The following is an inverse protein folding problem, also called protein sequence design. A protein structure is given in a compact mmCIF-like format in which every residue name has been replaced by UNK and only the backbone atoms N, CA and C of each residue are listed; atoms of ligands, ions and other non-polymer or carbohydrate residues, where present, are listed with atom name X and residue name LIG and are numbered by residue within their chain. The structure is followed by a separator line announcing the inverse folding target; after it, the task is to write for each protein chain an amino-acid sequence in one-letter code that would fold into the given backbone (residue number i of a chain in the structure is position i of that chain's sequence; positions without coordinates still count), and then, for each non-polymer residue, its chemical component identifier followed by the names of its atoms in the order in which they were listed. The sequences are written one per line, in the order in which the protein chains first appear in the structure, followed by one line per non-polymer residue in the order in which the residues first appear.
data_IF_469714561119
#
_entry.id   IF_469714561119
#
_cell.length_a   1.000
_cell.length_b   1.000
_cell.length_c   1.000
_cell.angle_alpha   90.00
_cell.angle_beta   90.00
_cell.angle_gamma   90.00
#
_symmetry.space_group_name_H-M   'P 1'
#
loop_
_entity.id
_entity.type
_entity.pdbx_description
1 polymer ?
#
# COMPACT_ATOMS: atom_id res chain seq x y z
N UNK A 1 10.90 -14.55 -63.69
CA UNK A 1 9.64 -14.46 -63.12
C UNK A 1 9.10 -15.27 -61.74
N UNK A 2 9.95 -15.17 -60.94
CA UNK A 2 9.73 -15.53 -59.62
C UNK A 2 8.02 -15.54 -59.48
N UNK A 3 7.18 -17.11 -59.86
CA UNK A 3 5.69 -17.00 -59.42
C UNK A 3 5.13 -16.31 -58.54
N UNK A 4 4.66 -15.49 -58.69
CA UNK A 4 3.49 -15.01 -57.40
C UNK A 4 2.63 -15.93 -56.33
N UNK A 5 2.46 -17.18 -56.99
CA UNK A 5 2.18 -18.25 -55.94
C UNK A 5 2.91 -18.40 -54.94
N UNK A 6 4.43 -18.25 -55.21
CA UNK A 6 5.34 -18.95 -54.11
C UNK A 6 5.51 -17.89 -53.06
N UNK A 7 5.53 -16.75 -53.68
CA UNK A 7 5.37 -15.46 -52.08
C UNK A 7 4.08 -16.12 -51.35
N UNK A 8 3.23 -16.28 -52.10
CA UNK A 8 1.76 -15.75 -51.62
C UNK A 8 2.30 -16.82 -50.32
N UNK A 9 2.27 -18.23 -50.57
CA UNK A 9 2.25 -19.74 -50.31
C UNK A 9 3.89 -19.52 -48.87
N UNK A 10 4.56 -19.13 -49.33
CA UNK A 10 5.39 -18.56 -48.07
C UNK A 10 4.90 -17.32 -46.61
N UNK A 11 4.15 -16.47 -47.59
CA UNK A 11 3.43 -15.77 -46.57
C UNK A 11 2.58 -16.33 -45.45
N UNK A 12 1.39 -17.41 -46.37
CA UNK A 12 0.59 -17.72 -45.30
C UNK A 12 1.17 -19.18 -44.37
N UNK A 13 2.61 -19.79 -44.94
CA UNK A 13 3.25 -20.52 -43.87
C UNK A 13 3.76 -19.97 -43.00
N UNK A 14 4.22 -18.70 -42.95
CA UNK A 14 4.85 -17.96 -41.85
C UNK A 14 3.68 -17.35 -41.08
N UNK A 15 2.43 -17.09 -41.11
CA UNK A 15 1.34 -16.97 -40.51
C UNK A 15 0.62 -17.71 -39.96
N UNK A 16 1.08 -18.94 -40.61
CA UNK A 16 0.46 -20.33 -39.65
C UNK A 16 1.39 -20.78 -38.54
N UNK A 17 3.03 -20.20 -39.13
CA UNK A 17 3.83 -20.48 -37.61
C UNK A 17 3.90 -19.39 -36.60
N UNK A 18 3.32 -18.57 -36.55
CA UNK A 18 3.22 -17.19 -35.71
C UNK A 18 1.58 -17.19 -34.63
N UNK A 19 1.09 -18.62 -34.25
CA UNK A 19 0.15 -18.57 -33.85
C UNK A 19 0.05 -20.18 -32.67
N UNK A 20 1.27 -20.81 -32.03
CA UNK A 20 0.59 -21.41 -30.76
C UNK A 20 0.71 -21.44 -29.72
N UNK A 21 1.38 -19.76 -29.62
CA UNK A 21 0.78 -18.96 -28.38
C UNK A 21 -0.38 -19.12 -27.63
N UNK A 22 -1.54 -19.16 -28.27
CA UNK A 22 -2.98 -18.59 -27.87
C UNK A 22 -3.45 -19.96 -27.43
N UNK A 23 -3.10 -21.02 -28.22
CA UNK A 23 -4.21 -22.69 -27.68
C UNK A 23 -4.44 -22.93 -26.13
N UNK A 24 -3.31 -22.53 -25.36
CA UNK A 24 -2.86 -23.71 -24.39
C UNK A 24 -3.65 -22.82 -23.14
N UNK A 25 -3.77 -21.36 -23.22
CA UNK A 25 -4.29 -20.33 -22.26
C UNK A 25 -6.13 -19.86 -22.28
N UNK A 26 -6.34 -21.04 -23.38
CA UNK A 26 -8.03 -20.97 -23.33
C UNK A 26 -8.73 -22.20 -23.09
N UNK A 27 -7.66 -23.26 -22.72
CA UNK A 27 -8.43 -24.45 -21.71
C UNK A 27 -8.47 -24.20 -20.13
N UNK A 28 -8.35 -23.34 -19.58
CA UNK A 28 -8.48 -22.74 -18.52
C UNK A 28 -9.65 -22.16 -18.30
N UNK A 29 -10.91 -22.83 -17.41
CA UNK A 29 -11.89 -22.25 -17.17
C UNK A 29 -11.80 -21.28 -15.99
N UNK A 30 -12.38 -20.21 -16.18
CA UNK A 30 -12.15 -19.17 -15.74
C UNK A 30 -13.31 -19.15 -14.78
N UNK A 31 -12.98 -19.27 -13.11
CA UNK A 31 -13.60 -19.76 -12.15
C UNK A 31 -15.12 -18.43 -12.02
N UNK A 32 -16.26 -18.80 -11.54
CA UNK A 32 -17.32 -18.17 -11.86
C UNK A 32 -17.96 -18.47 -10.31
N UNK A 33 -18.06 -17.32 -10.05
CA UNK A 33 -18.72 -16.89 -8.54
C UNK A 33 -20.13 -17.61 -8.80
N UNK A 34 -20.97 -18.13 -7.90
CA UNK A 34 -21.64 -19.09 -7.34
C UNK A 34 -22.83 -16.96 -7.36
N UNK A 35 -24.21 -17.37 -7.80
CA UNK A 35 -25.24 -16.33 -7.69
C UNK A 35 -25.98 -16.79 -6.38
N UNK A 36 -26.02 -15.90 -5.61
CA UNK A 36 -27.15 -16.08 -3.99
C UNK A 36 -27.79 -14.85 -3.87
N UNK A 37 -28.78 -14.73 -4.64
CA UNK A 37 -29.56 -13.27 -4.24
C UNK A 37 -29.83 -12.63 -3.43
N UNK A 38 -29.69 -11.62 -2.72
CA UNK A 38 -29.92 -11.03 -1.58
C UNK A 38 -30.58 -9.65 -2.15
N UNK A 39 -31.92 -9.30 -1.30
CA UNK A 39 -32.40 -7.67 -1.41
C UNK A 39 -32.68 -7.09 -0.41
N UNK A 40 -31.92 -5.59 -1.11
CA UNK A 40 -31.94 -4.35 0.05
C UNK A 40 -32.89 -3.53 -0.23
N UNK A 41 -33.32 -2.96 0.35
CA UNK A 41 -34.43 -1.86 -0.10
C UNK A 41 -34.00 -1.09 0.79
N UNK A 42 -34.54 0.34 0.25
CA UNK A 42 -33.53 1.31 1.14
C UNK A 42 -34.60 2.90 0.13
N UNK A 43 -35.12 3.88 0.64
CA UNK A 43 -35.97 4.75 -0.01
C UNK A 43 -37.44 4.30 -0.81
N UNK A 44 -37.83 3.15 -0.63
CA UNK A 44 -38.29 2.22 -1.66
C UNK A 44 -37.71 2.06 -3.08
N UNK A 45 -36.74 2.03 -3.03
CA UNK A 45 -36.02 1.19 -4.31
C UNK A 45 -35.47 -0.12 -3.85
N UNK A 46 -35.63 -1.28 -4.30
CA UNK A 46 -35.16 -2.31 -4.10
C UNK A 46 -34.01 -2.94 -4.87
N UNK A 47 -32.83 -3.02 -4.69
CA UNK A 47 -31.84 -3.58 -5.55
C UNK A 47 -31.02 -4.92 -4.95
N UNK A 48 -31.29 -6.05 -5.96
CA UNK A 48 -30.65 -7.11 -5.99
C UNK A 48 -29.29 -7.72 -6.05
N UNK A 49 -28.56 -8.04 -4.64
CA UNK A 49 -27.01 -8.70 -4.73
C UNK A 49 -27.30 -9.53 -5.07
N UNK A 50 -26.05 -10.21 -5.79
CA UNK A 50 -26.25 -11.77 -6.37
C UNK A 50 -24.97 -12.09 -5.84
N UNK A 51 -23.95 -11.04 -5.52
CA UNK A 51 -22.99 -11.78 -4.67
C UNK A 51 -23.06 -11.05 -2.97
N UNK A 52 -23.47 -10.36 -2.67
CA UNK A 52 -23.35 -10.15 -1.09
C UNK A 52 -22.92 -10.85 -0.45
N UNK A 53 -22.79 -12.17 -0.58
CA UNK A 53 -22.12 -13.60 0.52
C UNK A 53 -20.40 -13.26 -0.11
N UNK A 54 -19.72 -12.72 -0.86
CA UNK A 54 -18.35 -12.55 -1.27
C UNK A 54 -17.94 -11.70 -0.18
N UNK A 55 -19.03 -10.78 0.82
CA UNK A 55 -18.61 -10.18 1.75
C UNK A 55 -18.41 -11.04 3.53
N UNK A 56 -17.30 -11.30 3.33
CA UNK A 56 -17.02 -11.64 4.94
C UNK A 56 -16.27 -10.73 5.46
N UNK A 57 -16.84 -9.61 6.64
CA UNK A 57 -15.58 -8.89 7.44
C UNK A 57 -15.14 -9.85 7.95
N UNK A 58 -15.11 -11.13 8.52
CA UNK A 58 -14.53 -12.25 9.56
C UNK A 58 -13.44 -12.73 8.87
N UNK A 59 -12.88 -12.78 7.72
CA UNK A 59 -12.24 -13.39 6.61
C UNK A 59 -11.85 -14.62 6.66
N UNK A 60 -12.77 -15.45 7.08
CA UNK A 60 -13.38 -16.93 7.87
C UNK A 60 -13.92 -17.30 6.94
N UNK A 61 -15.14 -17.13 6.04
CA UNK A 61 -16.19 -18.16 5.30
C UNK A 61 -15.15 -19.11 4.11
N UNK A 62 -14.54 -20.87 4.66
CA UNK A 62 -14.27 -21.24 3.36
C UNK A 62 -14.56 -20.93 2.24
N UNK A 63 -15.74 -20.83 1.98
CA UNK A 63 -16.07 -21.05 0.14
C UNK A 63 -15.85 -19.85 -0.31
N UNK A 64 -15.71 -18.53 0.65
CA UNK A 64 -15.26 -17.28 -0.29
C UNK A 64 -13.66 -17.38 -0.30
N UNK A 65 -12.95 -18.05 0.53
CA UNK A 65 -11.70 -18.43 0.68
C UNK A 65 -10.87 -19.12 -0.30
N UNK A 66 -12.06 -20.30 -0.68
CA UNK A 66 -11.77 -21.21 -1.72
C UNK A 66 -12.25 -20.56 -3.38
N UNK A 67 -12.94 -19.77 -3.68
CA UNK A 67 -13.16 -18.85 -4.79
C UNK A 67 -11.95 -18.22 -5.07
N UNK A 68 -11.60 -17.38 -4.07
CA UNK A 68 -10.49 -16.61 -4.03
C UNK A 68 -8.82 -17.04 -4.47
N UNK A 69 -8.81 -18.47 -4.18
CA UNK A 69 -7.61 -18.88 -4.25
C UNK A 69 -7.86 -20.10 -5.56
N UNK A 70 -9.10 -20.15 -6.18
CA UNK A 70 -9.22 -20.69 -7.74
C UNK A 70 -9.24 -19.40 -8.56
N UNK A 71 -9.47 -17.93 -8.41
CA UNK A 71 -8.80 -16.91 -8.97
C UNK A 71 -7.60 -16.68 -8.74
N UNK A 72 -6.78 -16.62 -7.74
CA UNK A 72 -5.19 -16.90 -7.38
C UNK A 72 -4.83 -17.92 -8.36
N UNK A 73 -5.07 -18.81 -8.43
CA UNK A 73 -4.79 -20.20 -9.34
C UNK A 73 -5.36 -20.18 -10.59
N UNK A 74 -5.75 -19.44 -11.23
CA UNK A 74 -6.33 -19.20 -12.45
C UNK A 74 -5.02 -18.31 -13.14
N UNK A 75 -5.26 -16.53 -12.19
CA UNK A 75 -3.85 -15.81 -12.45
C UNK A 75 -2.67 -16.44 -12.69
N UNK A 76 -2.16 -16.96 -11.91
CA UNK A 76 -1.32 -17.86 -11.95
C UNK A 76 -0.62 -18.80 -13.47
N UNK A 77 -1.25 -19.55 -13.32
CA UNK A 77 -1.40 -20.08 -14.52
C UNK A 77 -1.34 -19.69 -15.58
N UNK A 78 -2.36 -18.36 -16.01
CA UNK A 78 -2.01 -17.42 -17.22
C UNK A 78 -0.76 -16.65 -17.04
N UNK A 79 -0.50 -16.43 -16.10
CA UNK A 79 1.16 -15.85 -16.18
C UNK A 79 2.14 -16.60 -16.28
N UNK A 80 2.21 -17.80 -16.17
CA UNK A 80 3.34 -19.02 -15.88
C UNK A 80 3.41 -18.89 -17.41
N UNK A 81 2.50 -18.76 -18.59
CA UNK A 81 3.28 -19.05 -19.93
C UNK A 81 3.60 -17.95 -20.77
N UNK A 82 4.17 -16.73 -19.76
CA UNK A 82 4.44 -15.66 -19.90
C UNK A 82 5.91 -15.18 -19.00
N UNK A 83 6.40 -16.56 -18.53
CA UNK A 83 7.25 -15.91 -17.36
C UNK A 83 8.86 -15.59 -17.83
N UNK A 84 9.64 -16.11 -18.35
CA UNK A 84 10.83 -15.24 -19.32
C UNK A 84 10.47 -14.03 -19.47
N UNK A 85 9.18 -13.72 -20.64
CA UNK A 85 9.16 -12.21 -20.33
C UNK A 85 8.08 -11.16 -19.69
N UNK A 86 7.88 -11.51 -18.34
CA UNK A 86 7.41 -11.18 -17.58
C UNK A 86 9.12 -10.77 -16.80
N UNK A 87 9.93 -11.88 -16.03
CA UNK A 87 11.13 -11.45 -15.90
C UNK A 87 11.76 -10.91 -16.72
N UNK A 88 11.94 -11.05 -17.63
CA UNK A 88 12.63 -9.57 -18.55
C UNK A 88 12.19 -8.48 -18.39
N UNK A 89 11.25 -7.95 -18.35
CA UNK A 89 10.11 -7.00 -18.62
C UNK A 89 10.11 -6.20 -16.62
N UNK A 90 10.56 -7.05 -15.73
CA UNK A 90 10.52 -7.12 -14.15
C UNK A 90 11.99 -6.12 -13.92
N UNK A 91 13.27 -7.25 -14.64
CA UNK A 91 14.20 -7.02 -14.72
C UNK A 91 14.59 -5.31 -15.22
N UNK A 92 14.37 -5.51 -16.55
CA UNK A 92 14.29 -4.14 -17.36
C UNK A 92 13.52 -2.48 -16.52
N UNK A 93 12.53 -3.02 -15.99
CA UNK A 93 11.85 -1.99 -14.77
C UNK A 93 12.81 -1.41 -13.73
N UNK A 94 13.50 -2.84 -13.00
CA UNK A 94 13.75 -2.40 -11.90
C UNK A 94 15.13 -1.77 -11.68
N UNK A 95 15.95 -2.38 -13.22
CA UNK A 95 17.41 -1.55 -13.68
C UNK A 95 16.97 -0.03 -13.66
N UNK A 96 15.97 0.29 -14.41
CA UNK A 96 16.15 1.93 -14.54
C UNK A 96 15.80 2.42 -13.21
N UNK A 97 15.51 1.98 -11.91
CA UNK A 97 15.00 2.69 -10.50
C UNK A 97 16.50 2.86 -9.95
N UNK A 98 16.46 4.16 -9.33
CA UNK A 98 17.53 4.41 -8.95
C UNK A 98 17.94 3.37 -7.35
N UNK A 99 18.64 2.83 -7.38
CA UNK A 99 18.85 2.01 -6.18
C UNK A 99 19.04 2.84 -4.30
N UNK A 100 19.41 3.95 -4.56
CA UNK A 100 19.56 4.66 -3.86
C UNK A 100 19.05 6.24 -4.46
N UNK A 101 18.03 6.68 -3.56
CA UNK A 101 17.47 7.86 -3.97
C UNK A 101 17.44 8.70 -2.69
N UNK A 102 17.26 10.16 -2.69
CA UNK A 102 17.12 11.22 -1.50
C UNK A 102 16.09 12.00 -2.47
N UNK A 103 14.67 12.00 -1.79
CA UNK A 103 13.88 13.06 -1.96
C UNK A 103 14.41 14.05 -1.94
N UNK A 104 13.65 15.36 -2.49
CA UNK A 104 14.38 16.76 -2.60
C UNK A 104 13.74 17.46 -0.82
N UNK A 105 14.65 17.68 -0.53
CA UNK A 105 14.40 17.96 0.94
C UNK A 105 13.66 19.50 0.83
N UNK A 106 12.53 19.29 1.86
CA UNK A 106 11.72 20.16 2.28
C UNK A 106 12.22 21.22 3.27
N UNK A 107 12.18 22.50 3.35
CA UNK A 107 12.03 23.16 4.53
C UNK A 107 11.64 23.57 5.53
N UNK A 108 11.24 23.04 6.70
CA UNK A 108 10.34 23.54 7.38
C UNK A 108 11.55 23.94 8.61
N UNK A 109 10.83 25.20 8.90
CA UNK A 109 11.09 25.55 9.82
C UNK A 109 12.42 25.93 9.80
N UNK A 110 13.14 25.14 11.03
CA UNK A 110 14.81 25.30 11.61
C UNK A 110 15.64 24.02 10.65
N UNK A 111 14.74 22.79 10.54
CA UNK A 111 15.36 22.16 9.35
C UNK A 111 15.02 21.65 8.18
N UNK A 112 15.56 20.93 7.12
CA UNK A 112 15.27 20.13 5.77
C UNK A 112 15.28 18.70 6.39
N UNK A 113 13.97 18.26 5.63
CA UNK A 113 13.34 17.15 5.81
C UNK A 113 13.40 15.96 4.42
N UNK A 114 14.26 15.07 4.63
CA UNK A 114 13.89 14.46 3.13
C UNK A 114 13.91 12.97 3.78
N UNK A 115 13.20 12.31 2.25
CA UNK A 115 13.51 10.43 3.04
C UNK A 115 14.38 10.31 1.71
N UNK A 116 14.84 8.84 2.29
CA UNK A 116 16.09 8.38 1.68
C UNK A 116 15.51 6.90 1.28
N UNK A 117 15.88 6.43 0.79
CA UNK A 117 15.72 4.86 -0.04
C UNK A 117 17.34 4.28 0.02
N UNK A 118 17.79 3.13 0.74
CA UNK A 118 18.69 2.61 0.56
C UNK A 118 18.95 1.23 0.04
N UNK A 119 19.93 0.95 -1.33
CA UNK A 119 19.98 -0.96 -1.72
C UNK A 119 19.04 -1.58 -0.07
N UNK A 120 18.42 -2.70 -0.94
CA UNK A 120 17.90 -3.60 -0.62
C UNK A 120 16.91 -3.37 0.67
N UNK A 121 16.57 -2.01 0.96
CA UNK A 121 15.24 -1.66 1.63
C UNK A 121 14.34 -1.44 1.14
N UNK A 122 13.03 -2.47 1.46
CA UNK A 122 11.58 -2.00 0.61
C UNK A 122 11.31 -0.34 1.61
N UNK A 123 11.50 0.32 2.42
CA UNK A 123 10.91 1.35 3.00
C UNK A 123 11.92 2.61 2.84
N UNK A 124 11.31 3.44 3.03
CA UNK A 124 11.63 4.75 3.20
C UNK A 124 12.96 5.30 4.44
N UNK A 125 13.94 5.86 4.64
CA UNK A 125 14.32 6.16 6.29
C UNK A 125 13.70 7.44 6.13
N UNK A 126 13.87 8.29 7.19
CA UNK A 126 13.00 9.91 6.75
C UNK A 126 13.86 10.36 8.08
N UNK A 127 14.99 11.54 7.22
CA UNK A 127 15.88 12.22 7.75
C UNK A 127 15.43 13.84 8.35
N UNK A 128 15.84 14.53 8.82
CA UNK A 128 16.17 15.80 9.12
C UNK A 128 17.84 16.02 9.15
N UNK A 129 18.22 17.67 8.99
CA UNK A 129 19.23 18.39 9.08
C UNK A 129 19.04 19.59 8.93
N UNK A 130 20.22 20.53 9.58
CA UNK A 130 19.35 21.83 9.48
C UNK A 130 20.12 22.57 8.23
N UNK A 131 20.78 21.97 7.78
CA UNK A 131 21.21 21.88 6.26
C UNK A 131 21.84 21.50 5.68
N UNK A 132 22.40 21.32 4.61
CA UNK A 132 23.29 20.06 3.07
C UNK A 132 24.24 19.68 3.97
N UNK A 133 25.09 20.83 4.39
CA UNK A 133 26.41 20.17 5.23
C UNK A 133 26.78 19.84 6.97
N UNK A 134 25.10 20.04 7.49
CA UNK A 134 25.29 19.74 8.94
C UNK A 134 24.58 18.11 9.25
N UNK A 135 25.04 17.78 10.15
CA UNK A 135 24.39 16.06 10.87
C UNK A 135 23.25 15.93 10.42
N UNK A 136 23.25 14.39 9.99
CA UNK A 136 21.43 13.58 9.77
C UNK A 136 21.01 13.39 10.94
N UNK A 137 20.22 13.23 10.74
CA UNK A 137 19.11 12.70 11.80
C UNK A 137 18.24 11.95 11.71
N UNK A 138 18.20 10.65 11.60
CA UNK A 138 17.42 9.73 11.39
C UNK A 138 15.84 10.05 12.32
N UNK A 139 14.87 10.57 11.72
CA UNK A 139 13.69 10.42 12.34
C UNK A 139 12.85 8.70 12.59
N UNK A 140 12.97 8.40 11.84
CA UNK A 140 12.26 7.34 11.33
C UNK A 140 12.97 6.34 10.46
N UNK A 141 13.57 5.05 10.67
CA UNK A 141 14.03 4.15 9.85
C UNK A 141 12.76 2.99 9.58
N UNK A 142 11.50 3.06 8.45
CA UNK A 142 10.50 2.32 8.60
C UNK A 142 11.05 1.09 8.64
N UNK A 143 12.02 0.65 7.96
CA UNK A 143 12.98 -0.65 7.79
C UNK A 143 12.73 -1.42 8.88
N UNK A 144 12.98 -0.74 9.70
CA UNK A 144 13.43 -1.26 11.33
C UNK A 144 12.09 -1.51 12.32
N UNK A 145 11.57 -0.39 11.81
CA UNK A 145 9.91 -0.66 12.53
C UNK A 145 8.77 -1.69 11.64
N UNK A 146 8.97 -1.88 10.78
CA UNK A 146 8.58 -3.06 9.80
C UNK A 146 8.83 -4.68 10.06
N UNK A 147 9.97 -4.98 10.92
CA UNK A 147 10.67 -5.68 11.25
C UNK A 147 9.53 -6.68 12.37
N UNK A 148 9.05 -5.82 13.42
CA UNK A 148 7.92 -6.58 14.12
C UNK A 148 6.51 -6.57 13.56
N UNK A 149 6.30 -7.09 12.02
CA UNK A 149 4.81 -6.98 11.95
C UNK A 149 5.03 -7.84 10.43
N UNK A 150 4.11 -8.40 9.39
CA UNK A 150 3.81 -9.12 8.66
C UNK A 150 3.32 -8.27 7.69
N UNK A 151 3.28 -6.93 8.25
CA UNK A 151 2.82 -5.39 7.17
C UNK A 151 3.00 -4.50 8.10
N UNK A 152 3.38 -3.69 7.34
CA UNK A 152 3.69 -2.18 7.84
C UNK A 152 3.65 -0.97 6.83
N UNK A 153 2.92 -0.30 7.32
CA UNK A 153 2.66 1.29 6.56
C UNK A 153 3.22 2.40 7.64
N UNK A 154 3.84 3.27 7.46
CA UNK A 154 4.04 4.84 7.93
C UNK A 154 2.77 5.61 6.95
N UNK A 155 1.41 5.62 7.75
CA UNK A 155 0.63 6.55 6.99
C UNK A 155 0.94 7.98 6.78
N UNK A 156 1.52 8.51 8.07
CA UNK A 156 1.60 10.00 8.15
C UNK A 156 2.35 10.63 9.31
N UNK A 157 2.89 11.65 9.31
CA UNK A 157 3.78 12.55 10.66
C UNK A 157 4.09 13.84 10.24
N UNK A 158 4.25 14.01 11.36
CA UNK A 158 3.78 15.52 11.94
C UNK A 158 5.13 15.58 12.74
N UNK A 159 5.87 16.99 12.96
CA UNK A 159 6.54 17.61 13.99
C UNK A 159 6.13 18.83 15.06
N UNK A 160 6.28 18.55 16.04
CA UNK A 160 5.98 20.14 16.95
C UNK A 160 6.24 21.67 16.84
N UNK A 161 5.49 22.19 17.02
CA UNK A 161 5.92 23.71 17.23
C UNK A 161 7.45 23.70 17.49
N UNK A 162 8.04 23.15 18.31
CA UNK A 162 9.47 23.25 19.18
C UNK A 162 10.00 22.41 18.28
N UNK A 163 9.54 21.57 17.15
CA UNK A 163 10.79 20.50 17.25
C UNK A 163 11.62 19.52 17.65
N UNK A 164 10.46 19.58 18.66
CA UNK A 164 10.91 18.66 20.03
C UNK A 164 10.36 17.49 19.71
N UNK A 165 8.90 16.96 19.07
CA UNK A 165 8.30 15.73 19.17
C UNK A 165 8.12 15.18 17.85
N UNK A 166 7.75 14.22 17.60
CA UNK A 166 7.22 14.10 16.19
C UNK A 166 6.28 12.82 16.83
N UNK A 167 4.85 13.46 16.01
CA UNK A 167 3.65 12.55 15.70
C UNK A 167 3.78 11.86 14.77
N UNK A 168 3.64 10.23 14.67
CA UNK A 168 3.13 9.75 13.42
C UNK A 168 2.17 8.45 13.30
N UNK A 169 1.72 8.26 12.52
CA UNK A 169 0.72 7.40 12.53
C UNK A 169 1.20 6.18 11.44
N UNK A 170 0.90 4.93 12.49
CA UNK A 170 1.44 3.64 11.31
C UNK A 170 -0.09 2.32 11.33
N UNK A 171 0.13 1.51 10.36
CA UNK A 171 -0.42 0.46 10.37
C UNK A 171 0.15 -0.59 10.53
N UNK A 172 -0.19 -1.77 11.19
CA UNK A 172 0.32 -2.78 11.03
C UNK A 172 -0.51 -4.36 10.58
N UNK A 173 -1.70 -3.59 10.28
CA UNK A 173 -3.13 -4.39 10.06
C UNK A 173 -3.18 -4.73 8.26
N UNK A 174 -2.90 -3.96 7.69
CA UNK A 174 -3.37 -3.64 6.69
C UNK A 174 -4.66 -3.23 5.95
N UNK A 175 -5.19 -2.83 7.69
CA UNK A 175 -6.62 -2.76 7.56
C UNK A 175 -7.35 -0.70 6.81
N UNK A 176 -5.83 0.07 7.42
CA UNK A 176 -5.89 1.61 7.72
C UNK A 176 -6.45 1.66 8.55
N UNK A 177 -6.11 1.17 9.84
CA UNK A 177 -6.33 1.30 10.93
C UNK A 177 -5.11 1.81 12.01
N UNK A 178 -4.99 2.97 11.72
CA UNK A 178 -3.90 3.37 12.22
C UNK A 178 -3.59 3.96 14.07
N UNK A 179 -2.24 3.78 14.55
CA UNK A 179 -2.36 4.38 15.41
C UNK A 179 -1.22 5.24 15.27
N UNK A 180 -1.62 6.39 16.17
CA UNK A 180 -0.50 7.78 16.34
C UNK A 180 0.31 7.53 17.43
N UNK A 181 1.69 7.73 17.56
CA UNK A 181 2.77 7.23 18.02
C UNK A 181 3.23 8.63 18.60
N UNK A 182 3.89 8.71 19.70
CA UNK A 182 4.58 10.40 19.67
C UNK A 182 6.39 9.53 19.92
N UNK A 183 7.55 10.48 19.56
CA UNK A 183 8.60 10.59 19.15
C UNK A 183 9.35 11.58 20.01
N UNK A 184 10.40 11.55 20.91
CA UNK A 184 11.19 12.42 21.44
C UNK A 184 12.06 12.74 20.50
N UNK A 185 12.53 13.71 19.71
CA UNK A 185 13.41 13.83 18.95
C UNK A 185 14.62 14.45 19.83
N UNK A 186 15.04 14.94 20.68
CA UNK A 186 16.32 15.04 21.37
C UNK A 186 16.79 13.79 21.97
N UNK A 187 16.02 12.73 22.82
CA UNK A 187 16.45 11.29 23.44
C UNK A 187 16.15 10.49 22.53
N UNK A 188 15.22 10.44 21.47
CA UNK A 188 14.85 9.31 20.26
C UNK A 188 13.93 8.14 20.45
N UNK A 189 13.51 8.29 21.90
CA UNK A 189 12.64 7.37 22.58
C UNK A 189 11.13 7.28 22.29
N UNK A 190 10.72 6.64 21.80
CA UNK A 190 9.10 6.57 21.29
C UNK A 190 8.27 6.03 22.61
N UNK A 191 7.05 7.33 22.85
CA UNK A 191 6.62 7.23 24.11
C UNK A 191 5.61 5.80 23.93
N UNK A 192 5.21 5.22 24.94
CA UNK A 192 4.45 3.60 25.33
C UNK A 192 2.55 4.55 24.94
N UNK A 193 2.71 5.67 25.49
CA UNK A 193 0.99 6.16 25.04
C UNK A 193 0.82 6.19 22.61
N UNK A 194 -0.41 5.16 22.99
CA UNK A 194 -0.76 5.30 22.09
C UNK A 194 -2.34 5.93 21.32
N UNK A 195 -2.66 6.50 20.35
CA UNK A 195 -3.91 7.11 20.31
C UNK A 195 -4.92 5.86 18.69
N UNK A 196 -5.57 5.17 19.12
CA UNK A 196 -5.41 4.09 18.68
C UNK A 196 -7.09 4.01 17.87
N UNK A 197 -7.30 3.50 16.52
CA UNK A 197 -8.25 3.75 15.31
C UNK A 197 -8.54 5.63 14.92
N UNK A 198 -7.56 5.93 14.52
CA UNK A 198 -7.42 6.80 13.92
C UNK A 198 -7.41 6.31 12.59
N UNK A 199 -7.80 7.79 11.41
CA UNK A 199 -7.90 7.99 10.32
C UNK A 199 -6.37 8.39 9.59
N UNK A 200 -5.26 8.32 10.19
CA UNK A 200 -4.05 8.45 10.40
C UNK A 200 -4.06 10.37 9.88
N UNK A 201 -4.83 11.14 9.97
CA UNK A 201 -5.08 12.87 10.00
C UNK A 201 -4.30 13.58 11.13
N UNK A 202 -3.91 14.16 11.21
CA UNK A 202 -3.29 14.92 13.00
C UNK A 202 -2.87 16.37 12.45
N UNK A 203 -2.91 17.08 13.47
CA UNK A 203 -2.26 18.45 13.42
C UNK A 203 -2.20 18.69 14.89
N UNK A 204 -0.84 19.44 15.20
CA UNK A 204 -0.44 20.16 16.33
C UNK A 204 -1.19 21.42 16.56
N UNK A 205 -1.55 21.42 17.76
CA UNK A 205 -1.55 22.94 18.48
C UNK A 205 -0.24 24.08 18.06
N UNK A 206 -0.66 25.45 17.76
CA UNK A 206 0.56 26.26 17.85
C UNK A 206 1.20 26.20 18.63
N UNK A 207 0.85 26.23 20.33
CA UNK A 207 1.79 26.11 21.32
C UNK A 207 2.60 24.47 21.85
N UNK A 208 2.30 23.45 20.87
CA UNK A 208 2.58 21.93 20.82
C UNK A 208 2.21 21.47 22.25
N UNK A 209 1.21 22.09 22.60
CA UNK A 209 0.37 21.23 23.94
C UNK A 209 -0.49 19.96 23.57
N UNK A 210 -1.22 20.15 22.49
CA UNK A 210 -2.19 18.89 21.84
C UNK A 210 -1.67 18.50 20.62
N UNK A 211 -2.22 17.47 20.36
CA UNK A 211 -2.13 17.10 19.19
C UNK A 211 -3.95 16.86 18.57
N UNK A 212 -4.33 17.28 17.93
CA UNK A 212 -5.41 17.20 16.94
C UNK A 212 -5.74 15.74 16.31
N UNK A 213 -6.41 14.75 16.59
CA UNK A 213 -6.75 13.62 15.75
C UNK A 213 -8.07 13.16 14.88
N UNK A 214 -8.20 12.43 14.12
CA UNK A 214 -9.04 12.32 13.54
C UNK A 214 -9.44 10.63 13.81
N UNK A 215 -10.76 10.36 14.31
CA UNK A 215 -11.44 9.06 14.23
C UNK A 215 -12.07 8.49 13.10
N UNK A 216 -11.86 7.46 12.87
CA UNK A 216 -12.67 6.49 11.99
C UNK A 216 -13.74 5.58 12.41
N UNK A 217 -14.28 5.35 11.67
CA UNK A 217 -15.91 4.43 12.25
C UNK A 217 -15.43 3.28 11.94
N UNK A 218 -15.49 1.76 12.42
CA UNK A 218 -15.31 0.72 12.34
C UNK A 218 -15.90 -0.31 11.19
N UNK A 219 -16.97 0.26 10.88
CA UNK A 219 -17.98 0.28 10.11
C UNK A 219 -17.81 0.67 8.80
N UNK A 220 -18.21 1.55 8.79
CA UNK A 220 -18.12 2.56 7.30
C UNK A 220 -16.42 2.91 6.95
N UNK A 221 -15.53 2.77 7.72
CA UNK A 221 -14.17 3.18 7.40
C UNK A 221 -14.42 4.83 7.44
N UNK A 222 -15.07 5.46 7.57
CA UNK A 222 -15.18 7.03 7.15
C UNK A 222 -14.85 7.71 8.68
N UNK A 223 -13.60 8.67 8.42
CA UNK A 223 -13.52 9.99 9.61
C UNK A 223 -14.42 10.53 9.73
N UNK A 224 -15.40 10.24 11.54
CA UNK A 224 -16.14 10.77 11.55
C UNK A 224 -16.21 11.69 12.93
N UNK A 225 -15.05 11.69 13.72
CA UNK A 225 -14.96 12.54 15.14
C UNK A 225 -13.52 13.04 15.35
N UNK A 226 -13.63 14.49 15.16
CA UNK A 226 -11.94 14.26 15.84
C UNK A 226 -11.87 14.50 17.15
N UNK A 227 -10.74 14.48 17.48
CA UNK A 227 -10.36 14.49 19.07
C UNK A 227 -8.92 15.44 19.05
N UNK A 228 -8.84 15.95 20.71
CA UNK A 228 -7.78 16.43 21.16
C UNK A 228 -7.09 15.32 22.00
N UNK A 229 -5.61 15.22 21.68
CA UNK A 229 -4.63 14.88 22.66
C UNK A 229 -4.22 15.69 23.45
N UNK A 230 -3.67 15.62 24.88
CA UNK A 230 -2.54 16.64 25.65
C UNK A 230 -1.51 15.59 25.70
N UNK A 231 -0.30 16.10 25.53
CA UNK A 231 0.56 15.33 25.13
C UNK A 231 1.18 15.12 26.47
N UNK A 232 1.32 14.18 27.05
CA UNK A 232 2.07 13.25 28.34
C UNK A 232 0.67 12.74 28.85
N UNK A 233 -0.68 13.03 28.59
CA UNK A 233 -1.85 12.51 29.05
C UNK A 233 -2.62 11.04 28.51
N UNK A 234 -2.77 10.22 29.40
CA UNK A 234 -3.32 8.94 28.84
C UNK A 234 -4.68 9.18 27.81
N UNK A 235 -4.74 7.97 26.59
CA UNK A 235 -5.79 8.32 25.86
C UNK A 235 -7.30 8.57 26.75
#
# INVERSE_FOLDING_TARGET
MINWYLKFLLIYSLILLLNPINAEILNNKVPTPKKVPVTFEAHGVKRVDNYYWMRDDSRKDPELISHLESENKYLEDWFNSGEDLRDKLFEEITDRIPKKEDSVPVRLKSYEYFRRYEPGNEHGIYIRRKNKNAKEFVLIDVNELAKSSEFYQLANWSISPKEDLMAYAEDTTGRREYNIKFKDLNTGQTYENTLSNSSGDMAWSSDGRYLFYVLRDKETLLPFKLFRHEIGSSQ
#
